data_IF_243168114506
#
_entry.id   IF_243168114506
#
_cell.length_a   1.000
_cell.length_b   1.000
_cell.length_c   1.000
_cell.angle_alpha   90.00
_cell.angle_beta   90.00
_cell.angle_gamma   90.00
#
_symmetry.space_group_name_H-M   'P 1'
#
loop_
_entity.id
_entity.type
_entity.pdbx_description
1 polymer ?
#
# COMPACT_ATOMS: atom_id res chain seq x y z
N UNK A 1 1.20 -19.35 -15.25
CA UNK A 1 1.50 -18.03 -16.03
C UNK A 1 0.61 -16.81 -15.59
N UNK A 2 1.39 -15.89 -14.67
CA UNK A 2 0.69 -14.82 -14.34
C UNK A 2 0.45 -14.03 -15.35
N UNK A 3 -0.52 -14.06 -15.68
CA UNK A 3 -1.33 -13.38 -16.92
C UNK A 3 -1.78 -11.85 -15.55
N UNK A 4 -1.18 -10.85 -15.28
CA UNK A 4 -1.74 -10.06 -14.47
C UNK A 4 -0.47 -9.06 -13.68
N UNK A 5 1.15 -9.08 -13.84
CA UNK A 5 1.75 -8.61 -13.60
C UNK A 5 1.87 -7.11 -13.85
N UNK A 6 2.10 -6.22 -12.87
CA UNK A 6 1.97 -4.93 -12.52
C UNK A 6 3.31 -4.42 -13.88
N UNK A 7 3.51 -3.28 -14.33
CA UNK A 7 4.65 -2.87 -14.69
C UNK A 7 5.32 -1.91 -14.38
N UNK A 8 6.77 -1.71 -13.61
CA UNK A 8 7.73 -1.26 -13.20
C UNK A 8 8.80 -0.97 -13.67
N UNK A 9 9.05 0.16 -14.43
CA UNK A 9 10.65 0.60 -14.92
C UNK A 9 11.50 1.03 -13.61
N UNK A 10 12.08 -0.21 -12.91
CA UNK A 10 12.73 0.48 -11.90
C UNK A 10 14.21 0.92 -12.06
N UNK A 11 14.99 2.20 -11.14
CA UNK A 11 15.99 2.37 -10.94
C UNK A 11 16.89 2.38 -10.02
N UNK A 12 18.00 3.11 -9.76
CA UNK A 12 18.05 3.24 -8.49
C UNK A 12 17.60 4.66 -7.63
N UNK A 13 17.53 4.68 -6.55
CA UNK A 13 16.81 5.66 -6.03
C UNK A 13 17.46 7.26 -5.72
N UNK A 14 19.21 6.18 -5.96
CA UNK A 14 19.70 7.74 -5.33
C UNK A 14 19.77 8.06 -3.93
N UNK A 15 21.51 7.89 -3.57
CA UNK A 15 21.50 8.26 -2.19
C UNK A 15 22.00 7.10 -1.19
N UNK A 16 21.81 5.89 -1.99
CA UNK A 16 22.31 4.50 -1.66
C UNK A 16 24.14 4.36 -1.08
N UNK A 17 24.47 3.90 0.04
CA UNK A 17 25.64 3.67 0.54
C UNK A 17 24.95 2.13 0.90
N UNK A 18 26.87 1.99 0.84
CA UNK A 18 26.94 0.54 2.03
C UNK A 18 25.85 -0.01 3.25
N UNK A 19 25.19 1.13 3.50
CA UNK A 19 24.54 0.54 4.99
C UNK A 19 23.02 1.03 4.34
N UNK A 20 22.07 0.07 5.18
CA UNK A 20 20.81 -0.44 4.83
C UNK A 20 20.23 1.08 4.81
N UNK A 21 19.05 0.93 3.91
CA UNK A 21 18.02 2.21 3.46
C UNK A 21 16.48 1.48 3.75
N UNK A 22 15.66 1.88 5.02
CA UNK A 22 14.14 1.21 4.62
C UNK A 22 13.18 2.75 5.08
N UNK A 23 11.67 2.22 4.95
CA UNK A 23 11.05 2.65 5.38
C UNK A 23 10.70 4.19 5.31
N UNK A 24 10.51 4.37 3.68
CA UNK A 24 10.23 5.79 3.30
C UNK A 24 9.17 6.01 3.22
N UNK A 25 8.62 7.78 3.49
CA UNK A 25 7.63 8.26 3.40
C UNK A 25 7.74 10.00 2.84
N UNK A 26 6.87 10.29 2.16
CA UNK A 26 6.94 11.34 1.33
C UNK A 26 6.97 12.79 2.57
N UNK A 27 7.53 14.13 2.36
CA UNK A 27 6.97 15.10 3.52
C UNK A 27 7.61 16.56 2.98
N UNK A 28 6.02 17.03 2.33
CA UNK A 28 6.29 18.36 1.36
C UNK A 28 6.92 17.62 0.27
N UNK A 29 8.34 18.21 -0.35
CA UNK A 29 9.12 17.91 -1.11
C UNK A 29 9.96 17.44 -1.39
N UNK A 30 10.33 16.08 -0.01
CA UNK A 30 10.91 15.38 0.59
C UNK A 30 10.75 14.25 0.85
N UNK A 31 12.12 13.36 0.34
CA UNK A 31 11.58 11.75 0.80
C UNK A 31 12.40 11.89 2.01
N UNK A 32 11.70 11.37 3.06
CA UNK A 32 12.42 10.60 4.80
C UNK A 32 12.39 9.01 4.57
N UNK A 33 13.82 8.84 4.83
CA UNK A 33 13.71 7.28 5.26
C UNK A 33 14.74 6.98 6.17
N UNK A 34 14.59 5.70 6.51
CA UNK A 34 16.11 5.35 7.42
C UNK A 34 16.89 4.84 6.94
N UNK A 35 17.88 5.11 7.59
CA UNK A 35 19.34 4.87 7.37
C UNK A 35 20.76 4.15 8.63
N UNK A 36 21.46 3.50 8.74
CA UNK A 36 22.63 3.43 8.83
C UNK A 36 23.91 3.97 8.98
N UNK A 37 23.27 5.04 7.86
CA UNK A 37 24.73 5.88 7.30
C UNK A 37 25.77 6.30 8.42
N UNK A 38 24.84 6.94 9.78
CA UNK A 38 25.93 7.85 10.56
C UNK A 38 26.21 7.19 12.10
N UNK A 39 26.22 5.94 11.97
CA UNK A 39 26.54 5.56 13.01
C UNK A 39 27.82 4.59 12.85
N UNK A 40 28.58 4.63 11.56
CA UNK A 40 29.78 4.83 11.46
C UNK A 40 31.37 5.16 11.66
N UNK A 41 30.67 6.53 12.79
CA UNK A 41 31.99 7.44 13.10
C UNK A 41 32.09 7.22 14.44
N UNK A 42 32.59 7.18 15.43
CA UNK A 42 32.79 7.11 16.94
C UNK A 42 31.85 6.67 17.66
N UNK A 43 31.60 5.26 18.55
CA UNK A 43 30.90 5.34 19.63
C UNK A 43 29.92 3.60 19.11
N UNK A 44 30.53 2.70 18.84
CA UNK A 44 30.39 1.21 17.78
C UNK A 44 29.12 0.41 19.09
N UNK A 45 27.59 0.84 18.25
CA UNK A 45 26.69 -0.15 19.25
C UNK A 45 25.74 -0.51 17.72
N UNK A 46 26.78 -1.82 17.72
CA UNK A 46 26.10 -3.02 16.55
C UNK A 46 24.84 -3.63 17.01
N UNK A 47 23.79 -3.50 16.64
CA UNK A 47 22.47 -4.18 17.25
C UNK A 47 22.50 -5.96 17.15
N UNK A 48 22.79 -6.43 18.13
CA UNK A 48 23.25 -7.40 18.73
C UNK A 48 22.68 -8.70 17.66
N UNK A 49 21.65 -8.53 17.16
CA UNK A 49 20.86 -9.85 16.24
C UNK A 49 21.50 -9.63 15.01
N UNK A 50 21.48 -8.74 14.32
CA UNK A 50 21.90 -8.01 12.74
C UNK A 50 22.80 -7.62 12.50
N UNK A 51 23.89 -7.32 13.64
CA UNK A 51 25.12 -7.17 13.33
C UNK A 51 25.27 -5.25 12.57
N UNK A 52 24.35 -5.13 12.06
CA UNK A 52 24.07 -3.64 11.80
C UNK A 52 24.11 -2.48 13.10
N UNK A 53 24.43 -1.36 12.18
CA UNK A 53 24.24 -0.04 13.10
C UNK A 53 22.80 0.30 13.30
N UNK A 54 22.82 1.19 14.44
CA UNK A 54 21.47 1.52 14.83
C UNK A 54 20.98 2.57 13.53
N UNK A 55 19.88 3.12 12.90
CA UNK A 55 18.88 3.73 12.01
C UNK A 55 18.33 4.48 12.31
N UNK A 56 18.91 6.04 11.90
CA UNK A 56 17.83 7.38 11.91
C UNK A 56 17.24 7.75 10.83
N UNK A 57 16.45 8.63 10.88
CA UNK A 57 15.55 9.20 9.93
C UNK A 57 16.50 10.31 9.20
N UNK A 58 16.62 10.06 7.79
CA UNK A 58 17.01 11.50 7.33
C UNK A 58 16.53 11.50 6.18
N UNK A 59 16.53 12.90 5.69
CA UNK A 59 15.51 13.29 4.08
C UNK A 59 16.51 13.99 3.51
N UNK A 60 16.15 13.62 2.08
CA UNK A 60 16.76 14.21 0.74
C UNK A 60 15.24 15.51 0.06
N UNK A 61 15.86 16.48 -0.42
CA UNK A 61 14.92 17.36 -1.07
C UNK A 61 14.63 16.52 -2.53
N UNK A 62 13.52 16.81 -3.12
CA UNK A 62 12.91 15.51 -4.24
C UNK A 62 13.04 16.63 -5.49
N UNK A 63 13.86 16.55 -6.81
CA UNK A 63 14.18 16.82 -7.83
C UNK A 63 12.61 16.73 -8.53
N UNK A 64 13.29 17.15 -9.91
CA UNK A 64 12.19 16.75 -11.04
C UNK A 64 12.29 15.13 -11.27
N UNK A 65 11.11 14.58 -11.75
CA UNK A 65 10.67 13.08 -11.58
C UNK A 65 10.93 12.40 -10.48
N UNK A 66 10.79 12.99 -9.28
CA UNK A 66 10.94 12.55 -7.81
C UNK A 66 12.64 11.50 -7.29
N UNK A 67 13.46 12.69 -7.81
CA UNK A 67 14.94 12.08 -8.14
C UNK A 67 15.50 13.05 -6.83
N UNK A 68 15.84 11.89 -5.89
CA UNK A 68 16.42 12.20 -4.53
C UNK A 68 17.67 13.24 -4.67
N UNK A 69 17.91 14.61 -3.86
CA UNK A 69 18.95 14.59 -3.89
C UNK A 69 20.22 14.27 -2.59
N UNK A 70 20.87 15.16 -2.49
CA UNK A 70 21.86 14.83 -1.30
C UNK A 70 20.95 14.49 0.14
N UNK A 71 21.73 13.51 0.64
CA UNK A 71 20.49 13.38 1.66
C UNK A 71 21.65 13.68 3.57
N UNK A 72 20.36 13.91 4.26
CA UNK A 72 20.69 14.94 5.62
C UNK A 72 20.28 14.08 6.96
N UNK A 73 20.37 14.05 7.81
CA UNK A 73 19.67 14.02 9.24
C UNK A 73 18.45 14.16 8.97
N UNK A 74 17.25 13.85 9.63
CA UNK A 74 16.41 14.13 9.81
C UNK A 74 16.40 15.21 11.20
N UNK A 75 15.29 16.10 11.47
CA UNK A 75 15.43 16.49 12.81
C UNK A 75 16.10 15.95 14.14
N UNK A 76 17.04 16.45 15.06
CA UNK A 76 18.04 16.26 15.70
C UNK A 76 16.90 15.61 17.21
N UNK A 77 15.59 16.43 16.97
CA UNK A 77 14.69 15.72 18.31
C UNK A 77 14.02 14.67 17.91
N UNK A 78 14.04 14.18 17.16
CA UNK A 78 13.73 12.61 16.71
C UNK A 78 14.64 11.57 16.85
N UNK A 79 15.71 12.21 16.53
CA UNK A 79 17.06 10.58 16.22
C UNK A 79 16.98 10.70 17.83
N UNK A 80 17.19 9.16 18.14
CA UNK A 80 17.91 8.67 19.42
C UNK A 80 19.17 7.65 19.24
N UNK A 81 19.36 7.32 20.31
CA UNK A 81 20.51 6.30 20.55
C UNK A 81 20.37 5.12 19.95
N UNK A 82 19.04 4.89 19.67
CA UNK A 82 18.03 3.20 19.44
C UNK A 82 17.57 3.65 17.83
N UNK A 83 17.37 2.81 16.81
CA UNK A 83 16.50 2.52 15.73
C UNK A 83 15.18 3.23 15.53
N UNK A 84 15.41 4.41 15.00
CA UNK A 84 14.08 5.02 13.94
C UNK A 84 13.90 4.65 13.15
N UNK A 85 12.56 4.27 11.85
CA UNK A 85 12.10 4.23 10.93
C UNK A 85 10.57 4.03 10.56
N UNK A 86 10.11 4.22 9.43
CA UNK A 86 9.16 4.45 9.06
C UNK A 86 8.12 5.52 9.17
N UNK A 87 9.19 6.87 8.88
CA UNK A 87 7.80 7.54 9.28
C UNK A 87 6.37 8.02 8.23
N UNK A 88 5.48 8.21 8.91
CA UNK A 88 3.82 8.67 8.32
C UNK A 88 3.37 9.78 8.54
N UNK A 89 3.63 10.96 7.82
CA UNK A 89 3.42 12.40 8.16
C UNK A 89 1.42 12.81 7.63
N UNK A 90 1.12 13.51 8.64
CA UNK A 90 0.00 14.48 8.39
C UNK A 90 -0.11 15.25 7.05
N UNK A 91 -1.20 15.37 6.23
CA UNK A 91 -0.91 16.19 4.61
C UNK A 91 -0.76 17.78 5.49
N UNK A 92 -1.13 18.05 6.57
CA UNK A 92 -0.73 19.32 7.10
C UNK A 92 0.89 19.32 7.23
N UNK A 93 0.99 18.18 7.37
CA UNK A 93 2.68 18.61 7.55
C UNK A 93 2.89 18.48 9.17
N UNK A 94 2.15 18.45 10.13
CA UNK A 94 1.93 18.67 11.76
C UNK A 94 2.13 17.88 12.85
N UNK A 95 1.55 16.54 12.13
CA UNK A 95 1.94 15.58 13.03
C UNK A 95 2.94 14.20 12.25
N UNK A 96 3.56 13.55 12.71
CA UNK A 96 4.48 12.06 12.56
C UNK A 96 4.48 11.17 13.14
N UNK A 97 4.09 9.93 12.86
CA UNK A 97 3.73 8.44 13.31
C UNK A 97 5.61 8.12 12.65
N UNK A 98 5.78 7.16 13.27
CA UNK A 98 6.81 6.61 13.45
C UNK A 98 7.47 5.52 13.99
N UNK A 99 8.01 4.60 13.34
CA UNK A 99 8.58 3.29 14.59
C UNK A 99 9.67 3.71 15.42
N UNK A 100 9.84 3.32 16.43
CA UNK A 100 11.04 3.59 17.10
C UNK A 100 11.28 2.18 18.04
N UNK A 101 12.22 1.73 18.42
CA UNK A 101 12.71 0.93 19.29
C UNK A 101 12.03 1.47 20.76
N UNK A 102 11.36 0.93 21.98
CA UNK A 102 10.65 1.06 23.47
C UNK A 102 11.66 2.05 23.92
N UNK A 103 12.14 3.54 23.41
CA UNK A 103 12.94 4.17 24.35
C UNK A 103 12.26 5.47 23.73
N UNK A 104 11.90 6.33 25.54
CA UNK A 104 11.53 7.32 25.73
C UNK A 104 12.32 7.88 26.68
N UNK A 105 12.55 9.90 26.81
CA UNK A 105 13.00 10.24 27.86
C UNK A 105 13.89 9.63 28.66
N UNK A 106 15.11 9.16 27.88
CA UNK A 106 15.63 8.11 28.35
C UNK A 106 15.69 7.01 29.40
N UNK A 107 14.40 6.41 29.22
CA UNK A 107 14.35 5.38 29.72
C UNK A 107 14.02 4.18 28.72
N UNK A 108 14.40 2.79 28.82
CA UNK A 108 13.97 2.12 28.00
C UNK A 108 13.51 1.09 28.13
N UNK A 109 12.31 0.53 28.03
CA UNK A 109 11.44 -0.50 27.71
C UNK A 109 11.75 -1.83 27.63
N UNK A 110 11.17 -3.02 28.15
CA UNK A 110 12.14 -4.45 27.98
C UNK A 110 10.66 -5.69 28.08
N UNK A 111 10.25 -6.14 27.23
CA UNK A 111 9.28 -7.48 27.63
C UNK A 111 9.82 -8.56 28.42
N UNK A 112 9.08 -9.31 29.05
CA UNK A 112 9.81 -10.83 30.17
C UNK A 112 10.55 -11.15 29.76
N UNK A 113 11.37 -11.59 28.21
CA UNK A 113 12.28 -11.59 27.51
C UNK A 113 13.83 -10.89 27.80
N UNK A 114 13.64 -9.63 28.59
CA UNK A 114 14.79 -8.77 28.16
C UNK A 114 15.08 -8.18 27.18
N UNK A 115 14.31 -8.35 25.78
CA UNK A 115 14.31 -7.65 24.54
C UNK A 115 13.97 -6.67 24.24
N UNK A 116 14.35 -5.09 24.10
CA UNK A 116 13.67 -4.15 23.40
C UNK A 116 13.51 -4.28 22.41
N UNK A 117 11.82 -4.22 22.12
CA UNK A 117 10.40 -4.40 21.30
C UNK A 117 10.38 -2.97 20.70
N UNK A 118 9.76 -2.61 19.80
CA UNK A 118 9.47 -1.40 18.48
C UNK A 118 8.47 -0.79 18.70
N UNK A 119 7.80 0.19 18.93
CA UNK A 119 7.20 1.17 19.06
C UNK A 119 6.17 1.88 18.06
N UNK A 120 5.25 2.31 17.83
CA UNK A 120 5.13 3.44 16.81
C UNK A 120 4.90 4.66 18.07
N UNK A 121 5.15 5.63 17.72
CA UNK A 121 5.27 6.93 18.75
C UNK A 121 4.83 8.05 17.52
N UNK A 122 4.71 8.87 18.11
CA UNK A 122 3.59 10.24 17.85
C UNK A 122 4.77 11.11 18.20
N UNK A 123 4.70 12.38 17.14
CA UNK A 123 5.91 13.84 17.36
C UNK A 123 4.45 14.89 16.79
N UNK A 124 4.47 15.81 17.41
CA UNK A 124 3.62 17.30 16.82
C UNK A 124 5.13 18.19 16.49
N UNK A 125 5.04 19.45 15.06
CA UNK A 125 5.77 20.18 14.91
C UNK A 125 5.26 21.39 15.14
N UNK A 126 5.47 22.10 15.93
CA UNK A 126 5.60 23.19 16.72
C UNK A 126 6.65 24.04 16.30
N UNK A 127 6.65 25.65 17.00
CA UNK A 127 7.79 26.71 16.22
C UNK A 127 8.83 26.12 16.03
N UNK A 128 8.87 25.30 14.70
CA UNK A 128 9.84 25.38 13.83
C UNK A 128 10.78 23.75 14.49
N UNK A 129 10.04 22.94 15.27
CA UNK A 129 10.59 21.84 15.76
C UNK A 129 9.75 20.94 15.95
N UNK A 130 10.43 19.60 15.63
CA UNK A 130 9.71 18.30 16.18
C UNK A 130 9.32 18.19 18.20
N UNK A 131 8.24 18.28 18.36
CA UNK A 131 8.47 18.06 19.65
C UNK A 131 7.20 17.17 20.56
N UNK A 132 6.64 16.93 21.51
CA UNK A 132 5.51 16.06 22.11
C UNK A 132 5.33 14.91 21.62
N UNK A 133 6.88 13.99 21.86
CA UNK A 133 7.07 12.70 21.62
C UNK A 133 6.04 11.82 22.36
N UNK A 134 5.44 10.76 21.97
CA UNK A 134 4.03 9.86 23.31
C UNK A 134 4.51 9.19 22.27
N UNK A 135 4.46 7.45 23.00
CA UNK A 135 3.76 6.40 22.27
C UNK A 135 2.18 6.31 22.33
N UNK A 136 2.37 5.57 21.46
CA UNK A 136 0.30 5.17 21.33
C UNK A 136 0.13 4.46 22.24
N UNK A 137 -1.46 4.54 22.43
CA UNK A 137 -2.15 3.71 24.09
C UNK A 137 -2.10 2.56 24.08
N UNK A 138 -2.09 2.18 22.31
CA UNK A 138 -2.31 0.17 22.13
C UNK A 138 -0.78 -0.31 21.98
N UNK A 139 0.23 0.70 22.50
CA UNK A 139 1.84 0.30 22.24
C UNK A 139 1.80 -0.79 23.83
N UNK A 140 2.69 -1.92 23.76
CA UNK A 140 2.98 -3.08 24.68
C UNK A 140 4.46 -2.50 24.99
N UNK A 141 4.32 -3.77 25.91
CA UNK A 141 6.07 -3.94 25.95
C UNK A 141 6.47 -5.24 25.99
N UNK A 142 5.27 -5.68 25.36
CA UNK A 142 4.94 -7.38 25.05
C UNK A 142 5.08 -8.11 24.03
N UNK A 143 4.88 -6.83 22.80
CA UNK A 143 4.84 -7.13 21.75
C UNK A 143 5.11 -5.86 20.84
N UNK A 144 5.44 -6.00 19.30
CA UNK A 144 5.89 -4.71 18.92
C UNK A 144 4.48 -4.34 18.09
N UNK A 145 4.69 -2.76 17.39
CA UNK A 145 4.03 -2.39 16.98
C UNK A 145 5.20 -1.16 15.95
N UNK A 146 4.64 -1.53 14.47
CA UNK A 146 5.08 -0.90 13.58
C UNK A 146 5.13 -0.80 12.22
N UNK A 147 5.76 0.31 11.41
CA UNK A 147 5.51 0.63 9.89
C UNK A 147 3.96 1.20 10.22
N UNK A 148 3.72 2.40 10.81
CA UNK A 148 2.71 3.14 10.43
C UNK A 148 2.46 3.33 9.18
N UNK A 149 1.17 3.97 8.51
CA UNK A 149 0.69 4.64 7.53
C UNK A 149 -0.59 4.93 7.68
N UNK A 150 -0.81 6.19 7.54
CA UNK A 150 -2.25 6.81 7.08
C UNK A 150 -3.47 6.60 6.08
N UNK A 151 -4.65 6.61 6.41
CA UNK A 151 -4.81 6.61 5.32
C UNK A 151 -5.27 8.44 4.61
N UNK A 152 -5.44 8.06 3.35
CA UNK A 152 -5.64 9.45 2.72
C UNK A 152 -6.20 10.67 3.22
N UNK A 153 -7.36 10.35 4.19
CA UNK A 153 -8.31 10.90 5.10
C UNK A 153 -8.15 10.93 6.07
N UNK A 154 -6.94 10.72 6.55
CA UNK A 154 -6.25 10.66 7.98
C UNK A 154 -7.02 9.87 9.45
N UNK A 155 -8.45 9.32 8.60
CA UNK A 155 -9.12 8.55 9.78
C UNK A 155 -8.40 7.55 10.55
N UNK A 156 -7.80 6.86 9.80
CA UNK A 156 -7.25 5.36 10.07
C UNK A 156 -6.15 4.92 9.83
N UNK A 157 -5.37 4.59 11.03
CA UNK A 157 -4.07 4.60 10.82
C UNK A 157 -3.80 3.44 10.65
N UNK A 158 -2.86 2.24 9.84
CA UNK A 158 -2.56 1.01 9.42
C UNK A 158 -0.98 0.59 9.85
N UNK A 159 -0.85 -0.57 10.35
CA UNK A 159 0.55 -0.76 11.22
C UNK A 159 0.61 -1.97 10.98
N UNK A 160 1.74 -2.86 11.28
CA UNK A 160 2.20 -4.51 11.62
C UNK A 160 2.34 -4.45 13.18
N UNK A 161 1.95 -5.64 13.19
CA UNK A 161 1.91 -6.03 14.96
C UNK A 161 2.37 -7.81 14.99
N UNK A 162 2.74 -7.86 16.06
CA UNK A 162 2.52 -9.41 16.75
C UNK A 162 2.00 -9.32 17.73
N UNK A 163 1.04 -8.27 18.03
CA UNK A 163 -0.20 -8.19 19.31
C UNK A 163 -1.16 -9.38 19.33
N UNK A 164 -1.89 -9.30 20.69
CA UNK A 164 -2.76 -10.89 20.34
C UNK A 164 -4.14 -10.95 19.46
N UNK A 165 -4.15 -11.80 18.46
CA UNK A 165 -5.18 -11.94 17.60
C UNK A 165 -4.30 -11.82 16.62
N UNK A 166 -3.19 -11.35 15.99
CA UNK A 166 -2.19 -11.71 15.12
C UNK A 166 -2.51 -13.25 14.70
N UNK A 167 -2.22 -14.15 12.97
CA UNK A 167 -3.01 -15.08 13.04
C UNK A 167 -1.26 -15.49 12.37
N UNK A 168 -0.06 -15.08 11.89
CA UNK A 168 0.75 -15.53 11.68
C UNK A 168 1.89 -15.03 12.43
N UNK A 169 3.37 -14.67 11.77
CA UNK A 169 4.50 -14.14 12.37
C UNK A 169 4.52 -12.93 13.07
N UNK A 170 3.82 -11.85 11.92
CA UNK A 170 3.18 -10.84 12.26
C UNK A 170 2.25 -10.28 11.06
N UNK A 171 1.13 -9.29 11.43
CA UNK A 171 0.02 -9.29 10.84
C UNK A 171 -0.29 -7.46 10.51
N UNK A 172 -1.05 -7.04 9.49
CA UNK A 172 -1.38 -6.17 9.40
C UNK A 172 -2.78 -5.66 10.47
N UNK A 173 -2.50 -4.25 11.17
CA UNK A 173 -3.71 -3.90 11.78
C UNK A 173 -4.02 -2.87 11.03
N UNK A 174 -5.88 -2.17 11.21
CA UNK A 174 -5.84 -0.76 11.24
C UNK A 174 -6.24 -0.36 12.39
N UNK A 175 -6.33 1.21 12.75
CA UNK A 175 -7.07 1.35 14.36
C UNK A 175 -7.82 2.81 13.69
N UNK A 176 -9.05 3.27 14.02
CA UNK A 176 -9.36 4.26 14.17
C UNK A 176 -9.04 5.42 14.72
N UNK A 177 -8.99 6.53 14.02
CA UNK A 177 -8.10 7.91 14.68
C UNK A 177 -10.24 9.04 14.79
N UNK A 178 -10.07 9.30 16.05
CA UNK A 178 -11.14 9.78 15.94
C UNK A 178 -11.09 11.08 16.07
N UNK A 179 -12.07 11.83 15.99
CA UNK A 179 -11.60 13.37 15.45
C UNK A 179 -11.29 14.30 16.78
N UNK A 180 -11.64 13.65 18.15
CA UNK A 180 -10.47 14.49 19.46
C UNK A 180 -9.36 13.87 19.01
N UNK A 181 -8.68 13.05 18.28
CA UNK A 181 -7.28 12.66 18.39
C UNK A 181 -6.88 11.25 18.82
N UNK A 182 -8.10 10.90 19.84
CA UNK A 182 -8.03 9.48 20.46
C UNK A 182 -7.93 8.02 19.16
N UNK A 183 -7.22 7.32 20.08
CA UNK A 183 -7.08 6.27 18.72
C UNK A 183 -8.47 5.30 19.35
N UNK A 184 -9.28 4.61 18.27
CA UNK A 184 -9.92 3.43 18.49
C UNK A 184 -9.17 1.82 19.30
N UNK A 185 -9.70 0.90 19.30
CA UNK A 185 -9.75 -0.23 19.45
C UNK A 185 -8.80 -0.80 18.08
N UNK A 186 -7.60 -1.16 18.15
CA UNK A 186 -6.99 -1.99 16.93
C UNK A 186 -7.76 -3.24 16.19
N UNK A 187 -7.64 -3.39 15.00
CA UNK A 187 -8.71 -3.78 14.40
C UNK A 187 -7.63 -5.19 13.03
N UNK A 188 -7.45 -6.40 13.49
CA UNK A 188 -6.76 -7.13 12.63
C UNK A 188 -7.51 -7.43 11.22
N UNK A 189 -6.77 -7.06 9.92
CA UNK A 189 -7.08 -7.01 8.58
C UNK A 189 -7.75 -8.19 7.80
N UNK A 190 -7.86 -9.46 9.08
CA UNK A 190 -8.41 -10.59 8.50
C UNK A 190 -7.27 -11.45 7.78
N UNK A 191 -7.49 -12.56 7.29
CA UNK A 191 -7.13 -13.69 6.49
C UNK A 191 -7.03 -13.87 5.07
N UNK A 192 -7.40 -12.51 4.36
CA UNK A 192 -7.60 -12.30 2.84
C UNK A 192 -5.73 -11.64 2.73
N UNK A 193 -5.77 -10.65 3.81
CA UNK A 193 -3.85 -9.76 3.94
C UNK A 193 -3.44 -10.50 4.50
N UNK A 194 -3.33 -10.76 5.83
CA UNK A 194 -3.02 -11.69 6.81
C UNK A 194 -3.01 -12.65 6.33
N UNK A 195 -1.45 -13.96 6.83
CA UNK A 195 -1.18 -15.23 6.69
C UNK A 195 -0.75 -15.52 7.79
N UNK A 196 -0.17 -16.91 7.74
CA UNK A 196 0.54 -17.45 8.79
C UNK A 196 2.30 -17.13 8.49
N UNK A 197 2.73 -16.20 7.45
CA UNK A 197 3.79 -15.54 7.43
C UNK A 197 3.93 -14.18 8.03
N UNK A 198 4.90 -12.91 7.59
CA UNK A 198 4.82 -11.89 7.86
C UNK A 198 4.66 -11.05 7.15
N UNK A 199 3.52 -10.53 7.58
CA UNK A 199 2.70 -8.76 6.69
C UNK A 199 3.06 -7.60 7.37
N UNK A 200 3.94 -6.76 6.66
CA UNK A 200 4.40 -5.71 6.64
C UNK A 200 4.84 -4.25 5.87
N UNK A 201 5.18 -3.36 6.58
CA UNK A 201 5.39 -2.19 5.68
C UNK A 201 3.99 -1.58 4.95
N UNK A 202 2.81 -1.87 5.57
CA UNK A 202 1.72 -1.38 4.76
C UNK A 202 1.70 0.14 4.18
N UNK A 203 1.25 0.39 2.99
CA UNK A 203 1.26 1.63 2.13
C UNK A 203 -0.37 1.74 1.80
N UNK A 204 -1.13 2.94 1.89
CA UNK A 204 -2.59 3.03 1.69
C UNK A 204 -2.26 4.54 0.67
N UNK A 205 -3.22 4.46 -0.25
CA UNK A 205 -3.28 5.03 -1.75
C UNK A 205 -4.65 5.78 -1.60
N UNK A 206 -4.72 6.86 -2.30
CA UNK A 206 -6.22 7.72 -2.71
C UNK A 206 -6.82 6.97 -3.46
N UNK A 207 -6.56 5.67 -4.16
CA UNK A 207 -6.81 5.28 -5.31
C UNK A 207 -7.46 3.96 -4.02
N UNK A 208 -7.82 3.99 -2.83
CA UNK A 208 -8.33 2.75 -2.02
C UNK A 208 -7.58 1.29 -2.49
N UNK A 209 -6.03 1.66 -2.48
CA UNK A 209 -5.36 0.45 -2.75
C UNK A 209 -4.30 0.43 -1.22
N UNK A 210 -4.46 -0.65 -0.49
CA UNK A 210 -3.06 -1.28 0.39
C UNK A 210 -2.68 -2.08 -0.19
N UNK A 211 -0.75 -1.52 -0.07
CA UNK A 211 0.57 -2.36 -0.87
C UNK A 211 0.89 -2.57 0.37
N UNK A 212 1.24 -4.08 0.54
CA UNK A 212 2.20 -4.40 1.48
C UNK A 212 3.25 -5.96 1.59
N UNK A 213 4.12 -5.94 2.09
CA UNK A 213 5.23 -6.68 1.98
C UNK A 213 4.82 -7.91 2.50
N UNK A 214 5.01 -9.05 2.15
CA UNK A 214 4.11 -10.10 2.56
C UNK A 214 5.60 -11.66 2.28
N UNK A 215 5.87 -12.63 2.91
CA UNK A 215 6.48 -13.67 2.70
C UNK A 215 5.41 -15.05 3.26
N UNK A 216 4.34 -14.87 3.47
CA UNK A 216 3.14 -15.95 3.26
C UNK A 216 2.56 -16.30 2.48
N UNK A 217 2.73 -15.23 1.85
CA UNK A 217 1.56 -14.70 -0.26
C UNK A 217 2.50 -15.53 -1.15
N UNK A 218 1.88 -16.51 -2.00
CA UNK A 218 2.71 -17.23 -3.22
C UNK A 218 3.40 -15.50 -4.21
N UNK A 219 4.90 -15.55 -3.42
CA UNK A 219 5.52 -14.63 -4.21
C UNK A 219 6.83 -15.02 -4.86
N UNK A 220 8.01 -14.47 -5.36
CA UNK A 220 9.27 -14.76 -6.05
C UNK A 220 10.18 -15.10 -5.12
N UNK A 221 10.33 -14.30 -4.11
CA UNK A 221 11.34 -14.15 -3.20
C UNK A 221 10.87 -14.37 -1.31
N UNK A 222 11.81 -13.59 -0.56
CA UNK A 222 11.47 -13.44 0.73
C UNK A 222 10.17 -12.71 0.97
N UNK A 223 10.40 -11.28 1.51
CA UNK A 223 9.25 -10.66 1.36
C UNK A 223 9.20 -10.20 0.09
N UNK A 224 7.58 -10.60 -0.62
CA UNK A 224 7.89 -9.89 -1.91
C UNK A 224 6.67 -9.03 -1.57
N UNK A 225 6.28 -7.05 -2.80
CA UNK A 225 5.21 -6.53 -2.30
C UNK A 225 4.03 -7.37 -2.98
N UNK A 226 2.60 -6.78 -1.96
CA UNK A 226 1.73 -7.24 -2.84
C UNK A 226 0.65 -5.81 -2.64
N UNK A 227 -0.34 -6.10 -3.35
CA UNK A 227 -1.53 -4.97 -3.50
C UNK A 227 -2.75 -5.70 -3.41
N UNK A 228 -3.62 -4.58 -2.86
CA UNK A 228 -5.06 -5.06 -2.42
C UNK A 228 -6.43 -4.11 -2.59
N UNK A 229 -7.10 -4.23 -3.40
CA UNK A 229 -7.91 -3.24 -3.13
C UNK A 229 -8.98 -2.99 -1.92
N UNK A 230 -8.71 -1.85 -1.30
CA UNK A 230 -9.88 -1.69 -0.32
C UNK A 230 -11.26 -1.28 -0.86
N UNK A 231 -12.48 -2.10 -0.30
CA UNK A 231 -13.53 -2.66 -0.31
C UNK A 231 -14.39 -1.12 0.24
N UNK A 232 -15.99 -0.42 -0.16
CA UNK A 232 -16.72 0.52 0.65
C UNK A 232 -16.89 0.20 1.62
N UNK A 233 -17.26 -1.20 2.52
CA UNK A 233 -17.22 -1.95 3.33
C UNK A 233 -16.03 -2.16 4.13
N UNK A 234 -15.02 -1.54 4.15
CA UNK A 234 -13.98 -2.06 4.61
C UNK A 234 -12.94 -3.31 4.40
N UNK A 235 -13.56 -4.01 3.63
CA UNK A 235 -12.90 -5.24 3.38
C UNK A 235 -11.67 -5.12 2.10
N UNK A 236 -11.47 -6.25 2.09
CA UNK A 236 -10.00 -6.41 0.75
C UNK A 236 -10.14 -7.41 -0.59
N UNK A 237 -10.35 -7.19 -1.78
CA UNK A 237 -10.21 -7.83 -2.96
C UNK A 237 -9.05 -8.64 -2.90
N UNK A 238 -8.91 -9.69 -3.57
CA UNK A 238 -8.27 -11.06 -4.01
C UNK A 238 -6.59 -10.05 -4.01
N UNK A 239 -5.68 -10.03 -3.24
CA UNK A 239 -4.31 -9.84 -2.73
C UNK A 239 -3.49 -10.62 -4.15
N UNK A 240 -2.84 -9.20 -5.13
CA UNK A 240 -2.11 -9.64 -6.05
C UNK A 240 -0.77 -8.85 -5.72
N UNK A 241 0.51 -9.83 -6.64
CA UNK A 241 1.56 -9.78 -6.06
C UNK A 241 1.93 -8.87 -7.45
N UNK A 242 2.86 -7.65 -7.05
CA UNK A 242 3.17 -6.55 -7.60
C UNK A 242 3.94 -7.02 -9.18
N UNK A 243 4.32 -8.28 -9.34
CA UNK A 243 5.52 -8.51 -10.64
C UNK A 243 6.71 -8.68 -10.13
N UNK A 244 7.72 -9.20 -10.92
CA UNK A 244 8.76 -9.66 -11.29
C UNK A 244 9.97 -8.00 -11.11
N UNK A 245 9.10 -6.79 -11.49
CA UNK A 245 9.55 -5.68 -12.43
C UNK A 245 10.14 -5.08 -10.26
N UNK A 246 8.93 -5.20 -9.76
CA UNK A 246 9.27 -4.72 -8.28
C UNK A 246 10.09 -5.76 -7.29
N UNK A 247 9.23 -7.08 -7.79
CA UNK A 247 9.78 -8.43 -7.12
C UNK A 247 10.87 -8.97 -7.01
N UNK A 248 11.43 -9.74 -5.96
CA UNK A 248 12.83 -10.11 -6.38
C UNK A 248 13.13 -11.50 -5.91
N UNK A 249 13.61 -12.46 -6.22
CA UNK A 249 14.42 -13.31 -5.23
C UNK A 249 14.31 -13.23 -3.63
N UNK A 250 14.50 -11.86 -3.58
CA UNK A 250 15.19 -11.39 -2.21
C UNK A 250 13.98 -10.60 -1.69
N UNK A 251 14.13 -9.69 -0.12
CA UNK A 251 13.30 -9.16 0.32
C UNK A 251 12.84 -7.57 -0.54
N UNK A 252 11.73 -7.50 -0.80
CA UNK A 252 11.01 -5.89 -1.32
C UNK A 252 10.22 -5.84 -0.59
N UNK A 253 9.97 -4.22 -0.28
CA UNK A 253 9.14 -4.07 0.90
C UNK A 253 9.20 -2.28 0.67
N UNK A 254 8.38 -1.47 1.80
CA UNK A 254 8.57 -0.49 1.83
C UNK A 254 8.07 0.41 0.62
N UNK A 255 7.02 -0.26 0.14
CA UNK A 255 6.92 0.15 -1.09
C UNK A 255 5.37 1.83 -1.39
N UNK A 256 6.25 2.90 -1.69
CA UNK A 256 5.69 3.80 -1.36
C UNK A 256 4.95 4.57 -2.80
N UNK A 257 4.19 5.20 -3.61
CA UNK A 257 3.91 5.60 -4.70
C UNK A 257 3.19 6.98 -5.08
N UNK A 258 3.60 7.72 -5.80
CA UNK A 258 2.84 9.16 -5.96
C UNK A 258 1.92 8.52 -6.64
N UNK A 259 0.12 9.00 -6.72
CA UNK A 259 -1.05 8.15 -7.79
C UNK A 259 -1.30 9.02 -9.40
N UNK A 260 -0.91 9.99 -8.47
CA UNK A 260 -0.60 11.29 -10.03
C UNK A 260 0.38 10.40 -11.32
N UNK A 261 1.91 10.96 -10.54
CA UNK A 261 2.46 10.90 -11.30
C UNK A 261 3.06 9.30 -11.37
N UNK A 262 2.63 8.77 -10.95
CA UNK A 262 3.19 7.08 -11.03
C UNK A 262 4.23 6.60 -10.61
N UNK A 263 4.95 7.71 -9.69
CA UNK A 263 6.59 7.35 -9.69
C UNK A 263 6.40 7.05 -8.41
N UNK A 264 7.25 6.58 -7.78
CA UNK A 264 7.56 5.98 -6.25
C UNK A 264 8.75 5.13 -5.47
N UNK A 265 8.81 4.67 -4.88
CA UNK A 265 10.39 3.85 -4.15
C UNK A 265 9.66 3.00 -3.30
N UNK A 266 10.55 1.85 -3.55
CA UNK A 266 10.32 0.49 -2.45
C UNK A 266 12.04 0.42 -2.03
N UNK A 267 11.71 -0.49 -1.04
CA UNK A 267 13.76 -1.05 -0.12
C UNK A 267 13.95 -2.24 -0.90
N UNK A 268 14.98 -2.62 -1.02
CA UNK A 268 14.84 -4.27 -1.52
C UNK A 268 16.57 -4.80 -1.12
N UNK A 269 16.65 -5.62 -0.56
CA UNK A 269 18.16 -6.14 -0.34
C UNK A 269 18.40 -7.35 -1.97
N UNK A 270 17.89 -6.77 -2.91
CA UNK A 270 18.03 -7.46 -4.70
C UNK A 270 19.61 -7.55 -4.71
N UNK A 271 20.22 -8.43 -5.69
CA UNK A 271 21.80 -8.86 -6.57
C UNK A 271 22.10 -7.55 -6.93
N UNK A 272 22.98 -6.79 -6.65
CA UNK A 272 23.62 -5.58 -7.79
C UNK A 272 23.00 -4.36 -6.72
N UNK A 273 22.94 -4.41 -5.77
CA UNK A 273 22.65 -2.91 -4.78
C UNK A 273 24.02 -3.04 -4.52
N UNK A 274 23.90 -1.19 -3.56
CA UNK A 274 25.29 -0.97 -3.15
C UNK A 274 25.30 -1.28 -1.78
N UNK A 275 24.26 -1.53 -0.88
CA UNK A 275 24.29 -2.06 0.47
C UNK A 275 23.38 -3.36 1.05
N UNK A 276 23.14 -3.36 1.86
CA UNK A 276 22.23 -4.58 2.50
C UNK A 276 21.04 -4.16 1.55
N UNK A 277 19.93 -2.78 2.41
CA UNK A 277 18.82 -3.37 2.00
C UNK A 277 18.96 -1.61 1.43
N UNK A 278 18.57 -1.35 -0.33
CA UNK A 278 18.74 -0.44 -0.87
C UNK A 278 17.46 0.62 -1.36
N UNK A 279 17.27 1.78 -1.16
CA UNK A 279 16.12 1.93 -2.00
C UNK A 279 16.38 2.22 -3.33
N UNK A 280 14.97 1.67 -4.38
CA UNK A 280 14.76 1.82 -5.58
C UNK A 280 13.97 2.69 -5.61
N UNK A 281 14.16 3.37 -6.89
CA UNK A 281 12.77 4.39 -7.48
C UNK A 281 11.78 3.59 -8.52
N UNK A 282 11.17 3.82 -9.10
CA UNK A 282 10.15 3.38 -10.17
C UNK A 282 9.38 4.14 -10.73
N UNK A 283 8.69 4.13 -11.83
CA UNK A 283 7.75 4.47 -12.47
C UNK A 283 6.65 3.63 -13.05
N UNK A 284 5.64 3.34 -12.40
CA UNK A 284 4.71 2.39 -12.92
C UNK A 284 4.33 2.48 -14.12
N UNK A 285 4.27 1.54 -15.34
CA UNK A 285 4.07 1.90 -16.68
C UNK A 285 2.37 1.07 -16.83
N UNK A 286 2.01 0.19 -15.84
CA UNK A 286 0.82 -0.20 -16.02
C UNK A 286 0.09 -0.90 -14.69
N UNK A 287 -1.21 -0.37 -14.15
CA UNK A 287 -1.59 -1.00 -12.90
C UNK A 287 -1.89 -2.21 -13.12
N UNK A 288 -1.88 -2.71 -11.47
CA UNK A 288 -1.78 -3.83 -11.04
C UNK A 288 -3.73 -4.52 -11.18
N UNK A 289 -4.26 -3.68 -10.76
CA UNK A 289 -5.97 -4.05 -10.93
C UNK A 289 -6.08 -4.17 -11.85
N UNK A 290 -6.78 -4.98 -12.76
CA UNK A 290 -7.26 -4.93 -13.96
C UNK A 290 -8.72 -4.55 -14.26
N UNK A 291 -8.77 -3.06 -14.73
CA UNK A 291 -9.30 -2.69 -14.78
C UNK A 291 -10.21 -2.47 -16.63
N UNK A 292 -11.38 -3.01 -16.04
CA UNK A 292 -12.38 -3.39 -17.65
C UNK A 292 -13.46 -2.41 -17.18
N UNK A 293 -13.84 -2.06 -18.40
CA UNK A 293 -15.12 -1.66 -18.94
C UNK A 293 -15.86 -2.29 -19.93
N UNK A 294 -17.45 -3.29 -19.78
CA UNK A 294 -17.91 -3.74 -20.36
C UNK A 294 -18.77 -2.62 -21.47
N UNK A 295 -19.11 -2.21 -22.53
CA UNK A 295 -19.55 -1.44 -23.22
C UNK A 295 -20.64 -1.85 -24.39
N UNK A 296 -21.40 -0.98 -24.85
CA UNK A 296 -22.03 -1.70 -26.08
C UNK A 296 -22.92 -0.57 -26.17
N UNK A 297 -23.53 -0.84 -27.31
CA UNK A 297 -24.66 -0.15 -27.84
C UNK A 297 -25.84 -0.39 -28.29
N UNK A 298 -27.42 -0.01 -27.70
CA UNK A 298 -28.20 -1.05 -27.79
C UNK A 298 -29.17 -0.33 -29.07
N UNK A 299 -29.69 -1.04 -30.01
CA UNK A 299 -30.42 -0.74 -31.27
C UNK A 299 -31.90 -2.08 -31.21
N UNK A 300 -32.33 -1.23 -32.78
CA UNK A 300 -33.40 -2.15 -32.39
C UNK A 300 -32.76 -3.20 -33.48
N UNK A 301 -33.59 -5.03 -33.63
CA UNK A 301 -33.35 -5.33 -34.30
C UNK A 301 -33.13 -5.34 -35.94
N UNK A 302 -34.57 -4.99 -35.99
CA UNK A 302 -34.96 -4.51 -37.63
C UNK A 302 -34.41 -3.13 -38.41
N UNK A 303 -34.64 -2.24 -37.63
CA UNK A 303 -34.08 -0.46 -37.97
C UNK A 303 -32.75 -0.37 -38.09
N UNK A 304 -32.20 -0.76 -36.81
CA UNK A 304 -30.64 -0.54 -36.26
C UNK A 304 -30.54 0.70 -35.90
N UNK A 305 -31.85 1.40 -34.95
CA UNK A 305 -31.83 3.06 -34.50
C UNK A 305 -31.71 2.45 -33.35
N UNK A 306 -31.21 3.35 -32.66
CA UNK A 306 -30.50 3.63 -30.97
C UNK A 306 -31.49 3.33 -30.46
N UNK A 307 -31.30 2.32 -29.88
CA UNK A 307 -32.52 2.36 -28.28
C UNK A 307 -31.97 3.25 -27.11
N UNK A 308 -32.53 4.54 -26.64
CA UNK A 308 -32.51 5.10 -24.94
C UNK A 308 -32.97 4.52 -23.86
N UNK A 309 -32.49 4.61 -22.92
CA UNK A 309 -33.80 3.93 -21.63
C UNK A 309 -33.98 2.60 -21.79
N UNK A 310 -33.12 1.80 -22.31
CA UNK A 310 -32.56 0.08 -22.31
C UNK A 310 -32.06 -0.06 -21.12
N UNK A 311 -32.75 -0.74 -20.41
CA UNK A 311 -31.84 -1.57 -18.88
C UNK A 311 -31.29 -2.56 -19.17
N UNK A 312 -30.18 -2.75 -18.69
CA UNK A 312 -28.69 -3.21 -18.67
C UNK A 312 -28.85 -3.99 -17.19
N UNK A 313 -28.65 -5.33 -16.92
CA UNK A 313 -28.30 -5.72 -16.01
C UNK A 313 -27.05 -7.11 -16.15
N UNK A 314 -26.19 -6.60 -14.82
CA UNK A 314 -25.41 -7.78 -14.90
C UNK A 314 -25.22 -8.19 -14.06
N UNK A 315 -24.73 -9.74 -14.21
CA UNK A 315 -25.25 -10.77 -13.27
C UNK A 315 -23.72 -11.87 -13.18
N UNK A 316 -23.77 -12.73 -12.35
CA UNK A 316 -22.11 -12.98 -12.34
C UNK A 316 -22.79 -14.66 -12.99
N UNK A 317 -21.77 -15.75 -13.02
CA UNK A 317 -21.31 -16.87 -13.10
C UNK A 317 -22.94 -17.98 -12.49
N UNK A 318 -23.19 -17.59 -11.68
CA UNK A 318 -24.20 -17.96 -10.45
C UNK A 318 -25.91 -17.16 -10.67
N UNK A 319 -25.66 -16.45 -11.71
CA UNK A 319 -27.34 -15.40 -11.77
C UNK A 319 -27.30 -14.75 -10.75
N UNK A 320 -26.27 -14.08 -9.96
CA UNK A 320 -26.29 -13.28 -8.45
C UNK A 320 -26.19 -11.93 -9.45
N UNK A 321 -27.45 -10.90 -8.84
CA UNK A 321 -27.12 -9.51 -9.39
C UNK A 321 -25.72 -8.80 -9.01
N UNK A 322 -25.12 -8.40 -10.03
CA UNK A 322 -23.94 -7.15 -9.64
C UNK A 322 -24.32 -6.28 -9.94
N UNK A 323 -24.55 -5.57 -10.76
CA UNK A 323 -25.21 -4.33 -11.01
C UNK A 323 -26.07 -4.04 -12.11
N UNK A 324 -26.82 -3.03 -12.12
CA UNK A 324 -27.43 -2.45 -13.40
C UNK A 324 -26.95 -1.13 -13.86
N UNK A 325 -27.50 -1.07 -15.37
CA UNK A 325 -27.20 0.48 -16.12
C UNK A 325 -28.25 0.53 -16.93
N UNK A 326 -28.59 1.67 -17.18
CA UNK A 326 -29.43 2.21 -18.44
C UNK A 326 -28.53 2.75 -19.35
N UNK A 327 -28.85 2.40 -21.06
CA UNK A 327 -28.56 3.19 -22.18
C UNK A 327 -28.66 4.90 -22.18
N UNK A 328 -28.02 5.40 -22.84
CA UNK A 328 -28.10 7.19 -22.79
C UNK A 328 -28.40 7.23 -23.77
N UNK A 329 -29.14 8.76 -24.06
CA UNK A 329 -29.35 9.02 -25.52
C UNK A 329 -28.98 8.63 -27.00
N UNK A 330 -27.97 7.93 -26.98
CA UNK A 330 -27.42 7.53 -28.56
C UNK A 330 -27.35 5.97 -28.26
N UNK A 331 -27.89 4.95 -26.97
CA UNK A 331 -27.97 3.74 -26.65
C UNK A 331 -27.08 3.16 -26.25
N UNK A 332 -26.05 4.07 -25.79
CA UNK A 332 -24.70 2.96 -25.19
C UNK A 332 -25.14 3.32 -23.72
N UNK A 333 -23.90 2.10 -23.50
CA UNK A 333 -24.35 2.12 -21.92
C UNK A 333 -22.79 1.55 -21.50
N UNK A 334 -21.95 1.29 -20.25
CA UNK A 334 -21.14 1.28 -19.77
C UNK A 334 -21.38 0.83 -18.12
N UNK A 335 -20.32 -0.72 -17.65
CA UNK A 335 -20.56 -1.37 -16.23
C UNK A 335 -19.23 -1.67 -16.45
N UNK A 336 -18.62 -1.29 -15.22
CA UNK A 336 -17.53 -1.82 -14.73
C UNK A 336 -17.46 -3.18 -14.84
N UNK A 337 -16.34 -4.19 -14.90
CA UNK A 337 -16.62 -5.42 -14.52
C UNK A 337 -15.13 -6.40 -14.11
N UNK A 338 -15.35 -7.37 -13.36
CA UNK A 338 -13.85 -7.54 -12.85
C UNK A 338 -13.26 -8.77 -13.96
N UNK A 339 -11.97 -8.22 -14.56
CA UNK A 339 -11.25 -9.04 -15.19
C UNK A 339 -10.97 -10.44 -15.13
N UNK A 340 -11.06 -11.31 -16.53
CA UNK A 340 -10.89 -12.79 -16.90
C UNK A 340 -12.26 -13.27 -15.77
N UNK A 341 -13.50 -12.53 -15.23
CA UNK A 341 -14.86 -13.40 -14.81
C UNK A 341 -15.70 -13.26 -15.91
N UNK A 342 -16.59 -14.33 -16.05
CA UNK A 342 -17.67 -14.77 -16.87
C UNK A 342 -18.92 -13.78 -16.19
N UNK A 343 -19.74 -13.22 -17.02
CA UNK A 343 -21.07 -12.66 -16.94
C UNK A 343 -21.62 -13.08 -17.79
N UNK A 344 -23.13 -12.70 -17.09
CA UNK A 344 -24.39 -12.82 -17.83
C UNK A 344 -24.79 -11.46 -17.95
N UNK A 345 -25.10 -10.83 -19.17
CA UNK A 345 -25.44 -9.77 -19.21
C UNK A 345 -27.24 -9.68 -19.90
N UNK A 346 -28.11 -8.80 -19.59
CA UNK A 346 -29.30 -8.84 -20.14
C UNK A 346 -29.74 -7.43 -20.75
N UNK A 347 -29.88 -7.28 -21.74
CA UNK A 347 -30.42 -5.88 -22.27
C UNK A 347 -32.25 -6.16 -22.43
N UNK A 348 -32.53 -4.81 -21.74
CA UNK A 348 -34.43 -5.43 -21.57
C UNK A 348 -35.18 -4.07 -22.01
N UNK A 349 -35.81 -3.71 -22.63
CA UNK A 349 -36.43 -2.48 -23.18
C UNK A 349 -38.09 -2.60 -23.06
N UNK A 350 -39.25 -2.04 -22.45
CA UNK A 350 -40.38 -1.71 -22.67
C UNK A 350 -41.03 -2.70 -24.42
N UNK A 351 -41.75 -2.83 -24.61
CA UNK A 351 -42.04 -3.81 -25.95
C UNK A 351 -40.88 -4.23 -26.83
N UNK A 352 -40.10 -4.21 -26.33
CA UNK A 352 -38.67 -5.29 -26.78
C UNK A 352 -38.93 -6.68 -25.86
N UNK A 353 -38.26 -7.82 -27.04
CA UNK A 353 -38.17 -9.21 -26.09
C UNK A 353 -36.34 -8.70 -25.90
N UNK A 354 -36.84 -9.32 -24.19
CA UNK A 354 -35.45 -9.38 -23.45
C UNK A 354 -34.39 -10.22 -24.41
N UNK A 355 -33.30 -9.96 -23.96
CA UNK A 355 -32.07 -10.52 -24.81
C UNK A 355 -30.81 -10.97 -23.75
N UNK A 356 -30.50 -12.01 -23.89
CA UNK A 356 -29.00 -12.17 -22.98
C UNK A 356 -27.80 -12.89 -23.57
N UNK A 357 -26.79 -12.32 -23.21
CA UNK A 357 -25.27 -12.73 -23.77
C UNK A 357 -24.51 -13.08 -22.37
N UNK A 358 -23.83 -14.25 -22.88
CA UNK A 358 -22.72 -14.43 -22.00
C UNK A 358 -21.56 -13.83 -22.37
N UNK A 359 -20.71 -13.13 -21.23
CA UNK A 359 -19.21 -12.70 -21.59
C UNK A 359 -18.14 -12.94 -20.84
N UNK A 360 -17.11 -13.58 -21.52
CA UNK A 360 -15.67 -13.68 -20.27
C UNK A 360 -14.99 -12.07 -20.61
N UNK A 361 -14.51 -11.44 -19.71
CA UNK A 361 -13.97 -10.28 -19.65
C UNK A 361 -12.51 -10.71 -19.86
N UNK A 362 -11.53 -9.83 -20.54
CA UNK A 362 -10.30 -10.73 -20.60
C UNK A 362 -9.22 -9.93 -19.72
N UNK A 363 -8.67 -10.81 -19.83
CA UNK A 363 -7.18 -10.87 -18.37
C UNK A 363 -6.27 -9.53 -18.16
N UNK A 364 -7.07 -8.23 -18.91
CA UNK A 364 -5.88 -7.05 -19.11
C UNK A 364 -6.79 -6.15 -19.14
N UNK A 365 -5.84 -4.64 -18.75
CA UNK A 365 -6.88 -3.61 -18.91
C UNK A 365 -7.21 -3.20 -20.27
N UNK A 366 -8.04 -2.60 -19.89
CA UNK A 366 -9.37 -2.13 -21.51
C UNK A 366 -10.72 -2.27 -21.14
N UNK A 367 -11.45 -2.48 -22.63
CA UNK A 367 -12.70 -2.11 -22.73
C UNK A 367 -13.58 -3.62 -23.86
N UNK A 368 -14.11 -3.78 -23.09
CA UNK A 368 -14.93 -5.17 -23.74
C UNK A 368 -16.05 -4.95 -24.45
N UNK A 369 -15.91 -4.56 -25.62
CA UNK A 369 -17.36 -4.20 -26.73
C UNK A 369 -18.68 -5.51 -26.61
N UNK A 370 -20.10 -5.28 -26.48
CA UNK A 370 -21.03 -6.19 -26.38
C UNK A 370 -21.72 -5.19 -26.74
N UNK A 371 -22.60 -5.29 -27.80
CA UNK A 371 -23.37 -4.77 -28.44
C UNK A 371 -24.43 -5.85 -28.14
N UNK A 372 -26.00 -4.57 -27.88
CA UNK A 372 -27.54 -5.80 -28.26
C UNK A 372 -28.10 -5.02 -29.12
N UNK A 373 -28.61 -5.69 -29.86
CA UNK A 373 -29.77 -5.64 -31.18
C UNK A 373 -31.48 -6.31 -30.68
N UNK A 374 -32.32 -5.69 -30.17
CA UNK A 374 -33.21 -5.69 -29.24
C UNK A 374 -34.25 -6.53 -30.74
#
# INVERSE_FOLDING_TARGET
>A
MYSGAGGNEVGDGGGNSRYSYDGTALYSNKIVFASARDTGSLGQRKHTWTNQYFTNLYSADLGDNMIPGVPHKFDATINSKFHESTPAFTNDGKTMYFTRNNYLDGKKGKNGNQITLIKIYKASFENNQWTNITELPFDSDNYSTAHPVLSPDEKTLYFASDMPGTLGQSDLFKVKINDDGSFGTPENLGNTINTEGRETFPFVTDENEIYFASDGHPGLGGLDIFVSKINADGTFYEVQNVGADANSPKDDFAYLIDTKSRRGFFSSNRDGGQGYDDIYKFLETRRLTCEQLLYGEITDLATAEVLPNAKITLLDDKLNLISTAVSDEKGNYSLPVECGKRYSVRAAKEEYTTKEQIVTILKENGKTHLPFAL
#
